data_IF_635147147412
#
_entry.id   IF_635147147412
#
_cell.length_a   1.000
_cell.length_b   1.000
_cell.length_c   1.000
_cell.angle_alpha   90.00
_cell.angle_beta   90.00
_cell.angle_gamma   90.00
#
_symmetry.space_group_name_H-M   'P 1'
#
loop_
_entity.id
_entity.type
_entity.pdbx_description
1 polymer ?
#
# COMPACT_ATOMS: atom_id res chain seq x y z
N UNK A 1 -19.23 19.77 35.52
CA UNK A 1 -18.13 18.71 35.27
C UNK A 1 -17.71 19.08 33.71
N UNK A 2 -16.57 19.29 33.86
CA UNK A 2 -15.55 20.03 32.63
C UNK A 2 -15.09 18.34 31.83
N UNK A 3 -15.45 18.35 30.94
CA UNK A 3 -14.96 17.72 30.34
C UNK A 3 -13.47 17.90 29.67
N UNK A 4 -12.21 17.63 30.38
CA UNK A 4 -10.88 18.07 29.82
C UNK A 4 -10.90 17.52 28.63
N UNK A 5 -10.56 17.61 27.10
CA UNK A 5 -10.75 17.40 25.81
C UNK A 5 -9.30 16.44 26.06
N UNK A 6 -9.01 15.46 25.70
CA UNK A 6 -8.30 14.24 25.45
C UNK A 6 -6.99 15.23 24.59
N UNK A 7 -5.83 15.20 24.81
CA UNK A 7 -4.65 16.03 24.72
C UNK A 7 -5.22 15.78 22.92
N UNK A 8 -4.96 16.80 21.86
CA UNK A 8 -5.41 16.61 20.49
C UNK A 8 -4.38 15.92 19.39
N UNK A 9 -3.40 16.04 20.24
CA UNK A 9 -2.26 14.98 19.41
C UNK A 9 -1.84 13.32 20.04
N UNK A 10 -2.83 13.07 20.49
CA UNK A 10 -2.62 11.87 21.42
C UNK A 10 -2.30 10.48 20.35
N UNK A 11 -1.12 9.48 20.30
CA UNK A 11 -0.94 8.63 19.18
C UNK A 11 -1.98 7.47 19.30
N UNK A 12 -2.36 7.32 17.75
CA UNK A 12 -3.56 6.95 18.00
C UNK A 12 -3.10 4.72 17.97
N UNK A 13 -1.69 4.67 18.29
CA UNK A 13 -1.18 3.65 18.75
C UNK A 13 0.76 3.23 18.25
N UNK A 14 0.94 2.10 18.73
CA UNK A 14 2.08 1.85 18.27
C UNK A 14 2.56 0.76 17.34
N UNK A 15 3.01 0.73 16.58
CA UNK A 15 3.34 0.04 14.87
C UNK A 15 4.63 -1.07 15.45
N UNK A 16 4.40 -2.42 14.99
CA UNK A 16 5.31 -3.21 15.68
C UNK A 16 5.57 -4.29 14.28
N UNK A 17 6.42 -3.85 13.51
CA UNK A 17 6.76 -4.77 11.98
C UNK A 17 8.23 -5.82 12.07
N UNK A 18 7.86 -6.76 12.49
CA UNK A 18 9.54 -7.79 12.19
C UNK A 18 9.13 -8.22 10.69
N UNK A 19 10.28 -8.14 9.53
CA UNK A 19 10.79 -8.49 8.64
C UNK A 19 12.29 -9.15 8.46
N UNK A 20 12.29 -10.02 7.47
CA UNK A 20 13.76 -10.62 7.37
C UNK A 20 13.64 -10.23 5.86
N UNK A 21 14.95 -9.54 5.58
CA UNK A 21 15.56 -8.83 4.44
C UNK A 21 15.89 -9.52 3.20
N UNK A 22 15.52 -9.35 2.28
CA UNK A 22 15.88 -10.63 1.01
C UNK A 22 17.49 -10.50 0.83
N UNK A 23 17.91 -9.74 1.36
CA UNK A 23 19.20 -9.24 0.58
C UNK A 23 20.41 -9.51 1.49
N UNK A 24 19.89 -9.65 2.98
CA UNK A 24 21.38 -10.35 3.64
C UNK A 24 20.73 -11.62 4.69
N UNK A 25 19.60 -11.86 4.57
CA UNK A 25 18.59 -12.55 5.43
C UNK A 25 18.70 -12.33 6.95
N UNK A 26 19.06 -11.24 7.20
CA UNK A 26 19.09 -10.88 8.90
C UNK A 26 17.61 -10.29 9.18
N UNK A 27 17.17 -10.29 10.24
CA UNK A 27 16.31 -9.78 10.43
C UNK A 27 15.63 -8.29 11.11
N UNK A 28 14.70 -7.27 11.10
CA UNK A 28 14.79 -6.41 11.52
C UNK A 28 13.53 -5.82 11.83
N UNK A 29 13.61 -4.93 12.76
CA UNK A 29 12.36 -4.49 13.49
C UNK A 29 12.21 -3.17 13.10
N UNK A 30 10.56 -2.75 12.86
CA UNK A 30 10.45 -1.15 12.78
C UNK A 30 9.31 -1.18 13.80
N UNK A 31 9.50 -0.22 15.10
CA UNK A 31 9.02 0.55 16.04
C UNK A 31 8.83 1.61 15.96
N UNK A 32 7.32 2.27 15.76
CA UNK A 32 6.74 3.70 15.60
C UNK A 32 5.60 3.90 16.18
N UNK A 33 5.64 4.71 16.37
CA UNK A 33 4.25 5.54 17.05
C UNK A 33 3.54 5.92 15.79
N UNK A 34 2.29 6.18 15.91
CA UNK A 34 1.16 6.40 14.82
C UNK A 34 0.54 7.51 15.13
N UNK A 35 0.46 8.84 14.40
CA UNK A 35 0.07 9.72 14.69
C UNK A 35 -1.28 10.21 13.92
N UNK A 36 -2.29 10.57 14.79
CA UNK A 36 -3.07 11.22 13.47
C UNK A 36 -2.96 12.18 12.58
N UNK A 37 -1.71 12.90 12.49
CA UNK A 37 -1.04 13.24 11.20
C UNK A 37 -1.37 12.59 9.96
N UNK A 38 -1.06 11.17 9.94
CA UNK A 38 -1.22 10.32 8.87
C UNK A 38 -2.66 9.76 8.31
N UNK A 39 -3.41 9.95 9.06
CA UNK A 39 -4.74 10.15 8.41
C UNK A 39 -5.25 10.96 7.60
N UNK A 40 -5.34 10.84 6.38
CA UNK A 40 -6.07 11.64 5.62
C UNK A 40 -7.87 11.07 5.34
N UNK A 41 -8.43 12.16 5.25
CA UNK A 41 -10.10 12.40 4.53
C UNK A 41 -10.28 11.55 3.31
N UNK A 42 -9.69 11.71 2.48
CA UNK A 42 -9.94 11.11 1.28
C UNK A 42 -8.45 10.93 0.91
N UNK A 43 -8.14 9.33 0.23
CA UNK A 43 -7.05 8.77 -0.44
C UNK A 43 -6.30 9.75 -1.27
N UNK A 44 -7.04 10.29 -2.04
CA UNK A 44 -6.42 12.19 -3.36
C UNK A 44 -5.44 12.61 -2.31
N UNK A 45 -5.93 12.93 -1.10
CA UNK A 45 -5.16 14.06 0.02
C UNK A 45 -4.18 13.20 0.33
N UNK A 46 -3.61 11.89 0.82
CA UNK A 46 -2.42 11.52 0.92
C UNK A 46 -1.29 11.44 0.39
N UNK A 47 -0.15 11.24 0.93
CA UNK A 47 1.17 11.87 -0.24
C UNK A 47 1.41 10.45 -0.66
N UNK A 48 2.28 10.52 -1.97
CA UNK A 48 2.41 9.89 -2.98
C UNK A 48 3.26 8.38 -2.76
N UNK A 49 3.94 8.51 -1.63
CA UNK A 49 4.91 7.28 -1.09
C UNK A 49 3.77 6.80 -0.11
N UNK A 50 2.95 7.20 0.54
CA UNK A 50 1.24 6.47 1.45
C UNK A 50 0.92 5.78 0.27
N UNK A 51 0.30 6.47 -1.15
CA UNK A 51 -0.59 5.87 -2.21
C UNK A 51 0.08 4.54 -2.68
N UNK A 52 1.46 4.87 -2.91
CA UNK A 52 2.09 4.08 -3.56
C UNK A 52 2.21 2.41 -2.56
N UNK A 53 2.53 3.13 -1.24
CA UNK A 53 2.61 1.85 -0.56
C UNK A 53 0.79 1.26 -0.48
N UNK A 54 -0.24 1.74 -0.37
CA UNK A 54 -1.72 1.34 -0.57
C UNK A 54 -1.60 0.81 -1.86
N UNK A 55 -1.07 0.85 -2.76
CA UNK A 55 -1.07 -0.06 -4.44
C UNK A 55 -0.82 -1.11 -4.30
N UNK A 56 0.62 -1.03 -3.47
CA UNK A 56 1.59 -2.07 -3.12
C UNK A 56 0.80 -3.28 -2.99
N UNK A 57 0.10 -3.03 -1.22
CA UNK A 57 -0.22 -4.05 -0.41
C UNK A 57 -1.77 -4.23 -1.43
N UNK A 58 -2.49 -3.88 -1.90
CA UNK A 58 -3.61 -4.05 -2.87
C UNK A 58 -3.45 -4.92 -4.03
N UNK A 59 -2.25 -4.97 -4.79
CA UNK A 59 -1.91 -5.55 -5.31
C UNK A 59 -1.46 -7.12 -5.12
N UNK A 60 -0.68 -7.48 -3.73
CA UNK A 60 -0.30 -8.52 -2.79
C UNK A 60 -1.68 -9.15 -2.44
N UNK A 61 -2.59 -8.09 -2.15
CA UNK A 61 -4.04 -8.95 -1.44
C UNK A 61 -4.76 -9.55 -2.87
N UNK A 62 -4.97 -8.96 -4.01
CA UNK A 62 -4.96 -9.49 -5.32
C UNK A 62 -4.52 -10.96 -5.75
N UNK A 63 -3.41 -10.98 -5.77
CA UNK A 63 -2.37 -11.95 -5.61
C UNK A 63 -2.67 -13.25 -5.16
N UNK A 64 -2.91 -12.64 -3.57
CA UNK A 64 -3.49 -13.85 -2.53
C UNK A 64 -4.40 -13.95 -2.66
N UNK A 65 -5.51 -13.67 -3.50
CA UNK A 65 -6.95 -13.85 -3.59
C UNK A 65 -7.63 -13.60 -2.53
N UNK A 66 -6.85 -12.24 -1.59
CA UNK A 66 -7.74 -12.53 -0.06
C UNK A 66 -9.28 -11.74 -0.23
N UNK A 67 -10.11 -12.31 1.00
CA UNK A 67 -11.40 -11.71 1.48
C UNK A 67 -11.62 -10.09 1.05
N UNK A 68 -10.46 -9.45 1.27
CA UNK A 68 -10.34 -7.94 1.60
C UNK A 68 -10.28 -7.45 0.08
N UNK A 69 -9.82 -7.73 -1.00
CA UNK A 69 -9.37 -7.46 -2.89
C UNK A 69 -10.39 -8.10 -3.19
N UNK A 70 -11.57 -8.96 -2.72
CA UNK A 70 -12.99 -9.46 -3.57
C UNK A 70 -13.40 -8.27 -4.90
N UNK A 71 -13.58 -7.15 -4.65
CA UNK A 71 -14.18 -6.18 -4.94
C UNK A 71 -12.51 -5.60 -6.24
N UNK A 72 -11.45 -5.67 -5.82
CA UNK A 72 -10.34 -5.12 -6.38
C UNK A 72 -10.09 -6.01 -7.86
N UNK A 73 -9.19 -5.48 -8.60
CA UNK A 73 -9.13 -5.70 -9.93
C UNK A 73 -7.46 -5.18 -10.18
N UNK A 74 -6.59 -5.68 -11.16
CA UNK A 74 -5.03 -5.58 -11.10
C UNK A 74 -5.74 -4.20 -12.60
N UNK A 75 -6.66 -4.37 -13.28
CA UNK A 75 -6.74 -2.95 -13.97
C UNK A 75 -7.36 -2.19 -13.49
N UNK A 76 -8.34 -1.52 -12.42
CA UNK A 76 -8.42 -1.12 -11.80
C UNK A 76 -7.78 0.06 -10.84
N UNK A 77 -6.65 -1.72 -10.49
CA UNK A 77 -5.61 -1.07 -9.68
C UNK A 77 -3.77 -0.49 -10.56
N UNK A 78 -3.92 -1.18 -11.95
CA UNK A 78 -3.26 -0.10 -12.96
C UNK A 78 -3.63 1.42 -13.08
N UNK A 79 -4.69 1.66 -13.24
CA UNK A 79 -5.23 3.01 -13.62
C UNK A 79 -4.95 3.88 -12.32
N UNK A 80 -5.22 3.18 -11.45
CA UNK A 80 -4.45 4.18 -10.16
C UNK A 80 -3.47 4.06 -9.96
N UNK A 81 -2.12 3.45 -10.31
CA UNK A 81 -0.78 3.28 -10.10
C UNK A 81 -0.08 4.22 -11.61
N UNK A 82 -1.14 4.14 -12.73
CA UNK A 82 -0.25 5.16 -14.04
C UNK A 82 -0.82 6.85 -13.55
N UNK A 83 -1.68 6.93 -12.67
CA UNK A 83 -2.12 8.24 -12.02
C UNK A 83 -0.83 8.98 -11.69
N UNK A 84 -0.22 7.75 -10.73
CA UNK A 84 0.66 8.23 -9.24
C UNK A 84 2.21 8.69 -10.22
N UNK A 85 2.34 7.77 -11.27
CA UNK A 85 3.39 7.95 -12.24
C UNK A 85 3.78 9.58 -12.57
N UNK A 86 2.61 9.96 -13.10
CA UNK A 86 2.30 11.65 -13.86
C UNK A 86 2.97 12.22 -13.08
N UNK A 87 2.77 12.32 -11.75
CA UNK A 87 3.12 13.23 -10.61
C UNK A 87 4.53 12.83 -10.14
N UNK A 88 5.23 11.77 -9.80
CA UNK A 88 6.27 11.78 -8.91
C UNK A 88 7.69 10.93 -10.19
N UNK A 89 7.33 10.73 -10.96
CA UNK A 89 8.18 9.95 -11.96
C UNK A 89 9.13 8.95 -11.28
N UNK A 90 8.88 8.34 -10.17
CA UNK A 90 9.54 7.30 -9.42
C UNK A 90 9.52 5.58 -9.73
N UNK A 91 10.92 5.77 -10.21
CA UNK A 91 11.38 4.22 -10.28
C UNK A 91 10.27 3.21 -10.01
N UNK A 92 10.03 3.28 -8.84
CA UNK A 92 9.36 2.65 -8.00
C UNK A 92 7.40 2.28 -8.34
N UNK A 93 7.16 3.43 -8.90
CA UNK A 93 6.22 3.01 -9.76
C UNK A 93 5.88 2.47 -10.46
N UNK A 94 7.28 2.62 -11.82
CA UNK A 94 7.08 1.60 -12.97
C UNK A 94 7.38 0.39 -12.47
N UNK A 95 8.47 0.10 -11.60
CA UNK A 95 8.44 -1.41 -11.08
C UNK A 95 7.17 -2.00 -10.80
N UNK A 96 6.16 -1.38 -9.76
CA UNK A 96 4.63 -1.82 -9.85
C UNK A 96 3.93 -1.84 -11.06
N UNK A 97 3.77 -1.15 -12.19
CA UNK A 97 3.43 -1.27 -12.94
C UNK A 97 3.92 -2.09 -13.67
N UNK A 98 4.83 -2.40 -14.00
CA UNK A 98 5.32 -3.70 -15.05
C UNK A 98 5.10 -5.07 -14.08
N UNK A 99 4.89 -5.08 -12.80
CA UNK A 99 4.72 -5.93 -12.15
C UNK A 99 3.04 -6.26 -11.79
N UNK A 100 2.45 -5.52 -12.04
CA UNK A 100 1.01 -5.59 -12.48
C UNK A 100 0.57 -6.02 -13.68
N UNK A 101 1.66 -5.77 -14.99
CA UNK A 101 1.02 -5.83 -15.98
C UNK A 101 1.51 -7.15 -16.50
N UNK A 102 2.86 -7.89 -15.79
CA UNK A 102 3.07 -9.39 -15.64
C UNK A 102 2.38 -9.94 -14.91
N UNK A 103 1.74 -10.02 -13.63
CA UNK A 103 0.93 -10.92 -13.15
C UNK A 103 -0.82 -10.65 -14.44
N UNK A 104 -1.57 -9.52 -14.54
CA UNK A 104 -2.02 -10.14 -15.91
C UNK A 104 -1.79 -11.19 -17.15
N UNK A 105 -0.63 -11.09 -17.53
CA UNK A 105 -0.54 -11.97 -18.35
C UNK A 105 -0.72 -12.85 -17.77
N UNK A 106 -0.07 -13.54 -16.88
CA UNK A 106 0.06 -14.62 -16.05
C UNK A 106 -1.23 -15.55 -16.06
N UNK A 107 -2.08 -14.31 -15.43
CA UNK A 107 -3.96 -14.60 -15.24
C UNK A 107 -4.48 -14.76 -16.33
N UNK A 108 -4.39 -14.43 -17.20
CA UNK A 108 -4.67 -14.83 -18.51
C UNK A 108 -4.41 -16.14 -19.09
N UNK A 109 -2.91 -16.21 -19.41
CA UNK A 109 -2.62 -17.75 -20.00
C UNK A 109 -3.02 -18.54 -18.83
N UNK A 110 -3.60 -18.80 -17.96
CA UNK A 110 -4.10 -19.84 -16.70
C UNK A 110 -5.21 -20.07 -17.01
N UNK A 111 -6.26 -18.65 -18.00
CA UNK A 111 -7.57 -19.17 -18.01
C UNK A 111 -8.04 -19.43 -19.41
N UNK A 112 -6.77 -19.44 -20.31
CA UNK A 112 -6.41 -20.56 -21.43
C UNK A 112 -6.16 -21.50 -21.64
N UNK A 113 -6.15 -22.34 -20.50
CA UNK A 113 -5.51 -23.81 -20.72
C UNK A 113 -6.42 -24.47 -19.93
#
# INVERSE_FOLDING_TARGET
>A
MKLTHAKVNAPLGKLHVRYKNPIDNEIYEINKEISKSITYSEFKDASENFKLSACAAEFAEILRESYWAKEATLANLKDVVKSLYTNSESSDILELLGLIDKANELKQQRVEK
#
